data_IF_322959238583
#
_entry.id   IF_322959238583
#
_cell.length_a   1.000
_cell.length_b   1.000
_cell.length_c   1.000
_cell.angle_alpha   90.00
_cell.angle_beta   90.00
_cell.angle_gamma   90.00
#
_symmetry.space_group_name_H-M   'P 1'
#
loop_
_entity.id
_entity.type
_entity.pdbx_description
1 polymer ?
#
# COMPACT_ATOMS: atom_id res chain seq x y z
N UNK A 1 -12.88 -10.70 -9.44
CA UNK A 1 -12.11 -9.94 -8.00
C UNK A 1 -11.91 -8.90 -8.34
N UNK A 2 -11.54 -8.29 -9.50
CA UNK A 2 -10.98 -6.85 -9.50
C UNK A 2 -11.31 -6.00 -8.79
N UNK A 3 -13.51 -5.92 -9.51
CA UNK A 3 -13.82 -5.26 -8.38
C UNK A 3 -14.34 -5.38 -7.12
N UNK A 4 -13.51 -6.56 -6.50
CA UNK A 4 -13.66 -7.53 -5.18
C UNK A 4 -12.62 -6.49 -4.39
N UNK A 5 -11.49 -6.59 -4.90
CA UNK A 5 -10.21 -5.39 -4.67
C UNK A 5 -10.95 -3.91 -4.72
N UNK A 6 -11.07 -3.51 -5.71
CA UNK A 6 -11.15 -1.82 -5.74
C UNK A 6 -12.37 -1.29 -4.43
N UNK A 7 -13.08 -2.02 -4.36
CA UNK A 7 -14.29 -2.27 -3.48
C UNK A 7 -13.82 -2.54 -2.07
N UNK A 8 -12.76 -2.91 -1.88
CA UNK A 8 -11.78 -2.82 -0.25
C UNK A 8 -10.84 -1.89 -0.26
N UNK A 9 -9.97 -1.76 -1.22
CA UNK A 9 -9.03 -0.74 -1.40
C UNK A 9 -9.95 0.40 -1.69
N UNK A 10 -11.27 0.69 -1.83
CA UNK A 10 -11.37 2.58 -1.90
C UNK A 10 -11.62 2.47 -0.46
N UNK A 11 -12.50 2.05 0.78
CA UNK A 11 -12.72 2.67 2.21
C UNK A 11 -11.27 2.74 2.60
N UNK A 12 -10.16 1.93 2.47
CA UNK A 12 -9.02 2.28 2.97
C UNK A 12 -8.26 3.14 2.74
N UNK A 13 -8.73 3.36 1.33
CA UNK A 13 -7.56 4.72 0.69
C UNK A 13 -8.33 5.79 1.09
N UNK A 14 -9.84 5.75 1.37
CA UNK A 14 -10.41 7.10 2.27
C UNK A 14 -10.12 7.44 3.70
N UNK A 15 -10.17 6.57 4.18
CA UNK A 15 -9.62 6.25 5.68
C UNK A 15 -8.20 6.89 5.93
N UNK A 16 -7.26 6.45 5.09
CA UNK A 16 -5.61 6.36 5.36
C UNK A 16 -5.73 8.42 5.16
N UNK A 17 -6.12 8.50 3.84
CA UNK A 17 -6.24 9.63 3.01
C UNK A 17 -6.56 11.17 4.11
N UNK A 18 -7.57 10.63 5.15
CA UNK A 18 -8.36 11.16 5.87
C UNK A 18 -7.28 11.38 7.15
N UNK A 19 -6.75 10.07 7.98
CA UNK A 19 -5.86 9.80 8.52
C UNK A 19 -4.55 10.82 8.33
N UNK A 20 -4.13 10.70 7.27
CA UNK A 20 -2.81 11.96 6.81
C UNK A 20 -3.14 13.21 6.58
N UNK A 21 -4.27 13.80 6.30
CA UNK A 21 -4.35 14.76 6.27
C UNK A 21 -4.81 15.63 6.97
N UNK A 22 -5.66 15.16 8.19
CA UNK A 22 -5.86 15.49 9.39
C UNK A 22 -4.60 15.65 10.27
N UNK A 23 -4.04 14.27 10.33
CA UNK A 23 -2.61 14.40 10.83
C UNK A 23 -1.76 15.83 10.77
N UNK A 24 -1.73 16.15 9.11
CA UNK A 24 -1.00 17.14 8.85
C UNK A 24 -2.00 18.54 8.86
N UNK A 25 -2.96 18.64 9.42
CA UNK A 25 -3.57 20.26 9.95
C UNK A 25 -4.03 20.50 8.37
N UNK A 26 -3.84 19.34 7.55
CA UNK A 26 -4.70 20.03 6.24
C UNK A 26 -6.37 19.80 6.05
N UNK A 27 -6.98 21.25 6.76
CA UNK A 27 -8.47 21.04 6.79
C UNK A 27 -9.02 21.63 5.66
N UNK A 28 -8.58 22.80 4.38
CA UNK A 28 -9.19 23.12 3.29
C UNK A 28 -10.43 23.76 4.04
N UNK A 29 -10.69 24.13 5.32
CA UNK A 29 -11.41 24.69 5.26
C UNK A 29 -12.79 24.02 5.96
N UNK A 30 -13.07 22.66 5.93
CA UNK A 30 -13.58 21.75 6.15
C UNK A 30 -13.25 20.91 7.75
N UNK A 31 -14.37 20.80 8.74
CA UNK A 31 -13.89 20.69 9.70
C UNK A 31 -13.66 19.02 10.38
N UNK A 32 -14.08 18.38 9.18
CA UNK A 32 -13.70 16.92 9.31
C UNK A 32 -12.24 16.76 9.24
N UNK A 33 -11.64 17.34 8.44
CA UNK A 33 -9.84 17.39 8.29
C UNK A 33 -9.34 18.38 9.17
N UNK A 34 -9.69 19.26 9.94
CA UNK A 34 -8.72 19.63 11.13
C UNK A 34 -8.56 19.09 11.95
N UNK A 35 -7.39 19.04 12.52
CA UNK A 35 -6.61 18.32 13.64
C UNK A 35 -7.67 18.16 15.22
N UNK A 36 -8.17 19.51 15.46
CA UNK A 36 -9.14 18.95 16.38
C UNK A 36 -10.17 17.98 16.21
N UNK A 37 -10.34 17.94 14.94
CA UNK A 37 -11.84 16.65 14.66
C UNK A 37 -11.08 15.45 14.81
N UNK A 38 -9.85 14.83 14.38
CA UNK A 38 -8.82 13.76 14.37
C UNK A 38 -8.40 13.70 16.12
N UNK A 39 -8.11 14.54 17.01
CA UNK A 39 -7.49 14.48 18.37
C UNK A 39 -8.83 13.59 18.89
N UNK A 40 -9.81 14.35 18.75
CA UNK A 40 -11.45 14.13 19.34
C UNK A 40 -11.35 12.79 18.83
N UNK A 41 -11.61 12.50 18.19
CA UNK A 41 -12.02 10.74 17.41
C UNK A 41 -11.11 9.74 18.04
N UNK A 42 -9.30 9.97 18.15
CA UNK A 42 -8.97 9.29 18.88
C UNK A 42 -8.50 9.88 20.33
N UNK A 43 -9.09 10.69 21.03
CA UNK A 43 -9.63 10.65 22.36
C UNK A 43 -10.31 9.58 22.74
N UNK A 44 -11.69 9.65 22.10
CA UNK A 44 -12.97 8.24 22.36
C UNK A 44 -12.80 7.21 21.83
N UNK A 45 -11.98 7.11 20.89
CA UNK A 45 -10.88 5.67 20.94
C UNK A 45 -10.19 5.42 22.43
N UNK A 46 -9.37 6.05 22.62
CA UNK A 46 -8.56 5.91 23.30
C UNK A 46 -8.86 5.82 24.84
N UNK A 47 -10.36 6.22 24.98
CA UNK A 47 -10.78 6.05 26.61
C UNK A 47 -11.78 4.94 26.47
N UNK A 48 -12.47 4.23 25.11
CA UNK A 48 -12.90 3.09 24.42
C UNK A 48 -11.67 1.82 24.97
N UNK A 49 -11.17 1.96 24.52
CA UNK A 49 -9.84 0.94 24.25
C UNK A 49 -8.71 0.86 25.65
N UNK A 50 -9.08 2.02 26.27
CA UNK A 50 -8.35 1.86 27.86
C UNK A 50 -6.27 2.01 27.31
N UNK A 51 -6.26 2.89 26.25
CA UNK A 51 -4.63 3.00 26.17
C UNK A 51 -4.73 4.59 25.76
N UNK A 52 -3.67 5.03 25.64
CA UNK A 52 -3.48 6.53 25.12
C UNK A 52 -3.26 6.85 24.05
N UNK A 53 -3.72 8.08 23.45
CA UNK A 53 -4.59 8.34 22.30
C UNK A 53 -3.27 8.30 21.19
N UNK A 54 -1.72 8.69 21.71
CA UNK A 54 -0.79 8.74 21.21
C UNK A 54 0.08 7.50 20.42
N UNK A 55 -0.61 6.16 21.03
CA UNK A 55 -0.56 5.05 20.59
C UNK A 55 -1.66 4.80 19.67
N UNK A 56 -2.65 5.04 19.51
CA UNK A 56 -3.64 4.82 18.45
C UNK A 56 -3.02 5.14 16.98
N UNK A 57 -3.07 6.40 16.91
CA UNK A 57 -2.44 6.44 15.04
C UNK A 57 -1.46 5.59 14.34
N UNK A 58 -0.30 5.19 15.35
CA UNK A 58 0.63 4.34 15.12
C UNK A 58 0.17 2.72 14.72
N UNK A 59 -0.94 2.00 15.84
CA UNK A 59 -1.15 1.29 15.58
C UNK A 59 -2.55 0.66 14.87
N UNK A 60 -3.15 2.27 14.49
CA UNK A 60 -3.99 2.10 13.01
C UNK A 60 -3.19 1.56 12.32
N UNK A 61 -1.96 2.40 12.03
CA UNK A 61 -1.12 2.13 10.73
C UNK A 61 -0.99 1.20 10.64
N UNK A 62 0.05 0.19 11.66
CA UNK A 62 -0.02 -1.19 11.24
C UNK A 62 -0.86 -2.11 11.40
N UNK A 63 -1.50 -1.75 11.66
CA UNK A 63 -3.21 -2.79 11.21
C UNK A 63 -3.07 -2.66 9.91
N UNK A 64 -3.61 -1.57 9.30
CA UNK A 64 -3.70 -1.48 7.95
C UNK A 64 -2.97 -2.00 6.90
N UNK A 65 -1.53 -1.72 7.65
CA UNK A 65 -0.58 -2.62 6.74
C UNK A 65 -0.43 -3.81 6.55
N UNK A 66 -0.79 -4.48 7.85
CA UNK A 66 -1.13 -5.96 8.09
C UNK A 66 -1.65 -6.43 7.12
N UNK A 67 -3.11 -5.90 7.01
CA UNK A 67 -4.41 -6.29 6.53
C UNK A 67 -4.02 -5.66 5.36
N UNK A 68 -3.62 -5.14 4.48
CA UNK A 68 -3.33 -4.98 2.85
C UNK A 68 -2.12 -5.89 2.53
N UNK A 69 -1.41 -6.35 3.53
CA UNK A 69 -0.32 -7.56 3.00
C UNK A 69 -1.09 -8.63 3.02
N UNK A 70 -2.13 -8.91 4.03
CA UNK A 70 -3.04 -10.26 3.87
C UNK A 70 -3.40 -10.17 2.29
N UNK A 71 -4.41 -9.12 2.41
CA UNK A 71 -5.45 -9.58 1.12
C UNK A 71 -4.84 -9.19 -0.18
N UNK A 72 -3.35 -8.61 -0.32
CA UNK A 72 -2.53 -8.88 -1.04
C UNK A 72 -1.54 -10.40 -1.60
N UNK A 73 -1.15 -10.78 -0.43
CA UNK A 73 -0.63 -11.84 -0.67
C UNK A 73 -1.84 -13.00 -0.59
N UNK A 74 -2.95 -12.98 -0.81
CA UNK A 74 -3.87 -14.11 -1.05
C UNK A 74 -4.19 -13.89 -2.56
N UNK A 75 -4.25 -12.67 -2.70
CA UNK A 75 -4.30 -12.48 -4.36
C UNK A 75 -3.36 -12.84 -4.80
N UNK A 76 -2.18 -12.39 -4.47
CA UNK A 76 -0.86 -13.04 -5.00
C UNK A 76 -1.14 -14.81 -5.31
N UNK A 77 -1.34 -15.38 -4.55
CA UNK A 77 -1.47 -16.82 -3.86
C UNK A 77 -2.30 -17.31 -4.90
N UNK A 78 -3.51 -16.61 -5.20
CA UNK A 78 -4.85 -17.14 -6.28
C UNK A 78 -4.36 -17.26 -7.62
N UNK A 79 -3.27 -15.90 -7.75
CA UNK A 79 -2.78 -15.90 -9.29
C UNK A 79 -1.65 -15.97 -9.68
N UNK A 80 -1.15 -17.08 -8.71
CA UNK A 80 0.62 -17.70 -8.65
C UNK A 80 1.10 -17.63 -9.84
N UNK A 81 0.08 -18.65 -10.63
CA UNK A 81 0.40 -19.13 -11.81
C UNK A 81 0.78 -18.12 -13.08
N UNK A 82 0.12 -16.79 -12.48
CA UNK A 82 0.32 -15.92 -14.17
C UNK A 82 0.94 -14.85 -13.31
N UNK A 83 1.28 -14.76 -11.88
CA UNK A 83 2.25 -13.90 -11.54
C UNK A 83 3.72 -14.66 -11.80
N UNK A 84 4.06 -16.10 -11.78
CA UNK A 84 5.20 -16.89 -11.99
C UNK A 84 5.39 -15.93 -13.58
N UNK A 85 4.50 -16.70 -14.31
CA UNK A 85 4.69 -15.96 -15.85
C UNK A 85 5.06 -14.73 -16.10
N UNK A 86 4.85 -13.67 -15.41
CA UNK A 86 4.91 -12.59 -15.57
C UNK A 86 6.28 -11.88 -15.14
N UNK A 87 6.52 -12.73 -14.08
CA UNK A 87 8.16 -12.60 -13.23
C UNK A 87 9.13 -13.37 -14.27
N UNK A 88 8.86 -14.40 -14.73
CA UNK A 88 9.99 -15.14 -16.05
C UNK A 88 9.74 -14.92 -16.98
N UNK A 89 8.43 -13.96 -17.38
CA UNK A 89 8.99 -12.95 -18.72
C UNK A 89 9.81 -11.88 -18.46
N UNK A 90 9.37 -11.53 -17.05
CA UNK A 90 10.28 -10.07 -16.87
C UNK A 90 12.03 -10.39 -16.38
N UNK A 91 12.50 -11.69 -16.19
CA UNK A 91 13.78 -12.21 -15.95
C UNK A 91 14.24 -12.60 -17.18
N UNK A 92 13.43 -13.41 -17.73
CA UNK A 92 13.88 -13.29 -19.15
C UNK A 92 14.18 -12.43 -20.39
N UNK A 93 13.25 -11.44 -20.15
CA UNK A 93 13.76 -10.34 -21.05
C UNK A 93 14.86 -9.71 -20.73
N UNK A 94 15.29 -9.70 -19.01
CA UNK A 94 16.47 -9.18 -18.83
C UNK A 94 17.52 -9.86 -19.66
N UNK A 95 17.45 -11.39 -19.13
CA UNK A 95 18.80 -12.03 -19.90
C UNK A 95 18.52 -12.37 -21.09
N UNK A 96 18.06 -11.90 -21.90
CA UNK A 96 17.87 -11.88 -23.11
C UNK A 96 18.60 -10.53 -23.79
N UNK A 97 18.16 -9.48 -23.22
CA UNK A 97 19.04 -8.08 -23.47
C UNK A 97 20.11 -8.01 -23.17
N UNK A 98 20.83 -8.50 -22.03
CA UNK A 98 22.17 -8.98 -22.21
C UNK A 98 22.48 -9.75 -22.68
N UNK A 99 22.34 -10.62 -22.71
CA UNK A 99 22.49 -11.55 -24.44
C UNK A 99 22.97 -11.26 -25.55
N UNK A 100 22.22 -10.00 -25.96
CA UNK A 100 22.21 -9.36 -27.34
C UNK A 100 22.94 -8.27 -27.22
N UNK A 101 23.56 -7.83 -26.19
CA UNK A 101 24.34 -6.92 -25.99
C UNK A 101 26.06 -7.56 -25.94
N UNK A 102 26.35 -8.43 -25.07
CA UNK A 102 27.26 -9.41 -25.48
C UNK A 102 27.34 -10.13 -26.64
N UNK A 103 26.34 -10.45 -27.37
CA UNK A 103 26.63 -10.83 -28.81
C UNK A 103 27.07 -9.47 -29.79
N UNK A 104 26.59 -8.64 -29.92
CA UNK A 104 27.01 -6.99 -30.51
C UNK A 104 29.25 -6.71 -30.11
N UNK A 105 29.03 -6.66 -28.87
CA UNK A 105 30.48 -6.39 -28.65
C UNK A 105 31.23 -7.58 -28.75
N UNK A 106 30.94 -9.31 -29.12
CA UNK A 106 31.45 -10.30 -29.63
C UNK A 106 31.76 -9.99 -31.17
N UNK A 107 30.91 -9.51 -31.75
CA UNK A 107 31.09 -9.08 -33.33
C UNK A 107 31.85 -7.93 -33.92
N UNK A 108 31.92 -7.31 -32.73
CA UNK A 108 33.16 -5.56 -33.30
C UNK A 108 34.58 -6.22 -32.39
N UNK A 109 34.68 -7.22 -32.22
CA UNK A 109 36.55 -7.77 -31.85
C UNK A 109 37.16 -7.59 -33.47
N UNK A 110 38.18 -6.55 -33.45
CA UNK A 110 38.72 -6.87 -34.97
C UNK A 110 39.67 -7.33 -35.18
#
# INVERSE_FOLDING_TARGET
MRWLLSLWFTPIAILVTWLVLASRDLSFGLFFLTRDFYDLVFAIYAQTLGIPAEELPPLVVRALIVDSAIVLGLYALRRRKRIQALVMQAYSKLSSSARAASAESLSSAP
#
